data_IF_404127821860
#
_entry.id   IF_404127821860
#
_cell.length_a   1.000
_cell.length_b   1.000
_cell.length_c   1.000
_cell.angle_alpha   90.00
_cell.angle_beta   90.00
_cell.angle_gamma   90.00
#
_symmetry.space_group_name_H-M   'P 1'
#
loop_
_entity.id
_entity.type
_entity.pdbx_description
1 polymer ?
#
# COMPACT_ATOMS: atom_id res chain seq x y z
N UNK A 1 -49.52 -79.66 55.97
CA UNK A 1 -48.17 -78.52 56.62
C UNK A 1 -48.60 -77.38 56.07
N UNK A 2 -48.97 -76.14 57.10
CA UNK A 2 -48.87 -75.14 56.78
C UNK A 2 -47.79 -74.29 57.20
N UNK A 3 -47.56 -73.78 56.73
CA UNK A 3 -46.29 -72.76 56.74
C UNK A 3 -47.09 -71.63 57.48
N UNK A 4 -46.83 -70.84 58.65
CA UNK A 4 -47.10 -69.71 58.96
C UNK A 4 -45.47 -68.76 58.82
N UNK A 5 -45.95 -67.86 58.12
CA UNK A 5 -45.02 -66.96 58.20
C UNK A 5 -45.65 -65.65 58.57
N UNK A 6 -46.05 -65.37 59.39
CA UNK A 6 -46.75 -64.10 59.92
C UNK A 6 -45.70 -63.65 60.94
N UNK A 7 -44.65 -62.82 60.29
CA UNK A 7 -43.78 -61.52 60.84
C UNK A 7 -43.62 -60.61 59.99
N UNK A 8 -43.94 -59.54 60.77
CA UNK A 8 -44.12 -58.10 59.61
C UNK A 8 -42.32 -57.95 59.17
N UNK A 9 -41.72 -58.08 60.52
CA UNK A 9 -40.82 -57.53 60.49
C UNK A 9 -39.41 -58.18 59.07
N UNK A 10 -39.87 -59.37 58.82
CA UNK A 10 -39.11 -59.93 57.56
C UNK A 10 -39.43 -59.68 56.22
N UNK A 11 -40.53 -59.00 56.22
CA UNK A 11 -41.53 -58.47 54.97
C UNK A 11 -40.32 -57.20 55.15
N UNK A 12 -40.23 -56.06 56.25
CA UNK A 12 -39.65 -54.68 55.89
C UNK A 12 -38.37 -55.04 55.79
N UNK A 13 -37.54 -56.03 56.06
CA UNK A 13 -36.17 -56.06 55.99
C UNK A 13 -36.10 -56.60 54.70
N UNK A 14 -36.57 -57.47 53.89
CA UNK A 14 -36.64 -57.92 52.49
C UNK A 14 -36.88 -57.18 51.66
N UNK A 15 -37.67 -55.67 51.99
CA UNK A 15 -37.74 -54.58 50.97
C UNK A 15 -36.77 -53.78 51.28
N UNK A 16 -36.03 -53.43 52.54
CA UNK A 16 -35.18 -52.64 52.33
C UNK A 16 -33.97 -53.02 51.76
N UNK A 17 -33.53 -54.41 51.82
CA UNK A 17 -32.68 -55.45 50.99
C UNK A 17 -32.66 -55.07 49.65
N UNK A 18 -33.84 -55.11 49.20
CA UNK A 18 -33.93 -54.86 47.57
C UNK A 18 -34.36 -53.73 47.28
N UNK A 19 -34.60 -52.62 47.87
CA UNK A 19 -34.06 -51.27 47.66
C UNK A 19 -32.75 -50.72 47.64
N UNK A 20 -31.98 -51.49 48.56
CA UNK A 20 -30.26 -51.08 48.52
C UNK A 20 -29.76 -51.97 47.40
N UNK A 21 -30.20 -53.16 47.09
CA UNK A 21 -30.02 -53.67 45.72
C UNK A 21 -29.96 -53.23 44.65
N UNK A 22 -31.14 -52.37 43.96
CA UNK A 22 -31.47 -52.25 43.00
C UNK A 22 -30.86 -50.62 43.12
N UNK A 23 -30.36 -49.80 44.31
CA UNK A 23 -29.87 -48.68 44.39
C UNK A 23 -28.11 -49.11 43.80
N UNK A 24 -28.11 -49.81 44.47
CA UNK A 24 -26.71 -50.53 44.08
C UNK A 24 -26.56 -50.97 42.13
N UNK A 25 -27.36 -51.80 41.59
CA UNK A 25 -27.79 -51.28 40.76
C UNK A 25 -27.62 -50.42 39.29
N UNK A 26 -28.85 -49.46 40.12
CA UNK A 26 -29.36 -48.15 39.24
C UNK A 26 -27.50 -47.58 39.94
N UNK A 27 -27.57 -47.26 40.88
CA UNK A 27 -25.85 -46.25 41.08
C UNK A 27 -24.63 -46.70 40.11
N UNK A 28 -24.69 -48.22 40.30
CA UNK A 28 -23.01 -48.83 39.75
C UNK A 28 -24.03 -48.58 37.78
N UNK A 29 -25.03 -48.53 37.34
CA UNK A 29 -25.67 -48.26 35.80
C UNK A 29 -25.47 -46.49 35.53
N UNK A 30 -25.89 -45.89 36.30
CA UNK A 30 -25.06 -44.54 36.78
C UNK A 30 -24.07 -44.22 36.20
N UNK A 31 -23.13 -44.56 37.45
CA UNK A 31 -21.67 -44.49 37.43
C UNK A 31 -21.41 -45.07 36.12
N UNK A 32 -21.69 -46.17 35.64
CA UNK A 32 -20.40 -46.63 34.43
C UNK A 32 -21.03 -45.75 32.64
N UNK A 33 -22.21 -44.92 32.96
CA UNK A 33 -22.84 -43.47 31.90
C UNK A 33 -21.94 -42.41 32.28
N UNK A 34 -21.75 -42.30 33.28
CA UNK A 34 -21.07 -40.79 33.65
C UNK A 34 -19.06 -41.11 33.69
N UNK A 35 -18.56 -42.56 33.52
CA UNK A 35 -17.37 -42.49 33.46
C UNK A 35 -17.17 -42.76 31.61
N UNK A 36 -18.12 -43.14 31.09
CA UNK A 36 -18.26 -43.38 29.63
C UNK A 36 -18.10 -41.93 28.82
N UNK A 37 -17.68 -40.81 29.72
CA UNK A 37 -17.69 -39.26 29.19
C UNK A 37 -15.96 -39.55 28.77
N UNK A 38 -15.72 -40.72 27.08
CA UNK A 38 -14.74 -41.17 26.76
C UNK A 38 -13.81 -40.38 26.44
N UNK A 39 -12.75 -40.96 25.67
CA UNK A 39 -11.31 -40.43 25.37
C UNK A 39 -11.56 -39.11 24.42
N UNK A 40 -12.57 -39.33 23.49
CA UNK A 40 -12.93 -38.00 22.69
C UNK A 40 -13.25 -36.67 23.65
N UNK A 41 -13.79 -36.28 24.26
CA UNK A 41 -13.93 -34.93 25.16
C UNK A 41 -12.64 -34.41 25.63
N UNK A 42 -12.17 -35.67 26.64
CA UNK A 42 -10.83 -35.40 26.86
C UNK A 42 -9.48 -35.01 25.34
N UNK A 43 -9.81 -35.33 24.24
CA UNK A 43 -8.85 -35.51 23.57
C UNK A 43 -9.08 -33.66 22.63
N UNK A 44 -11.10 -33.30 22.47
CA UNK A 44 -11.22 -31.90 22.04
C UNK A 44 -10.75 -30.81 23.01
N UNK A 45 -10.83 -31.09 24.27
CA UNK A 45 -10.44 -30.23 25.56
C UNK A 45 -9.17 -29.87 25.22
N UNK A 46 -7.94 -30.66 25.07
CA UNK A 46 -6.80 -30.35 24.86
C UNK A 46 -6.46 -29.93 23.41
N UNK A 47 -7.20 -30.23 22.70
CA UNK A 47 -6.79 -29.91 21.37
C UNK A 47 -7.69 -28.36 21.36
N UNK A 48 -8.47 -27.76 22.02
CA UNK A 48 -9.33 -26.31 22.30
C UNK A 48 -8.14 -25.59 23.03
N UNK A 49 -7.59 -26.53 23.78
CA UNK A 49 -6.22 -25.47 24.82
C UNK A 49 -4.89 -25.16 24.23
N UNK A 50 -4.80 -25.84 23.30
CA UNK A 50 -3.37 -25.69 22.38
C UNK A 50 -3.17 -24.82 21.61
N UNK A 51 -4.80 -24.75 20.92
CA UNK A 51 -5.38 -23.95 19.75
C UNK A 51 -5.03 -22.46 20.50
N UNK A 52 -6.09 -22.21 21.74
CA UNK A 52 -6.21 -20.99 22.54
C UNK A 52 -4.73 -20.85 22.83
N UNK A 53 -3.63 -21.54 23.29
CA UNK A 53 -2.47 -21.28 23.55
C UNK A 53 -1.50 -20.12 22.49
N UNK A 54 -2.07 -21.32 21.35
CA UNK A 54 -1.33 -20.52 19.90
C UNK A 54 -1.55 -19.19 19.72
N UNK A 55 -2.97 -18.72 19.55
CA UNK A 55 -3.54 -17.89 19.52
C UNK A 55 -2.79 -16.90 20.35
N UNK A 56 -2.80 -17.25 21.86
CA UNK A 56 -2.42 -15.93 22.79
C UNK A 56 -0.92 -15.80 22.27
N UNK A 57 0.20 -16.78 22.30
CA UNK A 57 1.04 -16.28 21.73
C UNK A 57 1.54 -15.84 20.41
N UNK A 58 0.44 -15.92 19.71
CA UNK A 58 0.80 -15.13 18.16
C UNK A 58 -0.28 -13.30 18.88
N UNK A 59 -0.98 -13.52 19.62
CA UNK A 59 -0.86 -12.21 19.98
C UNK A 59 0.04 -11.30 20.73
N UNK A 60 0.51 -11.97 21.49
CA UNK A 60 1.71 -11.29 22.23
C UNK A 60 3.32 -11.66 21.00
N UNK A 61 2.98 -11.74 19.68
CA UNK A 61 3.83 -11.51 18.60
C UNK A 61 5.02 -13.03 19.09
N UNK A 62 4.92 -13.96 19.65
CA UNK A 62 5.67 -15.12 19.69
C UNK A 62 5.19 -16.15 18.76
N UNK A 63 5.68 -15.81 17.66
CA UNK A 63 5.74 -16.45 16.89
C UNK A 63 6.00 -18.01 17.04
N UNK A 64 7.28 -18.26 17.30
CA UNK A 64 8.30 -19.88 17.59
C UNK A 64 7.30 -20.23 18.53
N UNK A 65 6.29 -20.15 19.92
CA UNK A 65 5.88 -20.62 20.68
C UNK A 65 4.27 -20.91 20.23
N UNK A 66 3.77 -19.82 18.97
CA UNK A 66 2.63 -20.13 18.88
C UNK A 66 2.76 -21.39 17.41
N UNK A 67 3.71 -21.55 16.56
CA UNK A 67 4.00 -22.53 16.17
C UNK A 67 3.94 -23.89 16.46
N UNK A 68 4.55 -24.06 18.30
CA UNK A 68 4.90 -24.98 18.73
C UNK A 68 3.59 -25.48 19.15
N UNK A 69 2.59 -24.34 19.56
CA UNK A 69 1.26 -24.64 20.34
C UNK A 69 0.62 -25.37 19.00
N UNK A 70 0.36 -24.49 17.65
CA UNK A 70 -0.33 -24.95 16.68
C UNK A 70 -0.19 -26.07 16.66
N UNK A 71 0.95 -26.86 15.98
CA UNK A 71 1.82 -27.66 15.92
C UNK A 71 1.29 -29.34 16.70
N UNK A 72 1.10 -28.83 17.77
CA UNK A 72 0.78 -29.95 19.18
C UNK A 72 -0.90 -30.21 18.75
N UNK A 73 -1.76 -29.05 18.80
CA UNK A 73 -3.18 -29.12 18.30
C UNK A 73 -3.22 -29.83 17.67
N UNK A 74 -2.49 -29.71 16.09
CA UNK A 74 -2.42 -30.65 14.46
C UNK A 74 -2.35 -31.90 14.86
N UNK A 75 -1.19 -32.47 16.00
CA UNK A 75 -1.15 -33.89 16.52
C UNK A 75 -1.94 -34.50 16.93
N UNK A 76 -3.02 -33.70 18.22
CA UNK A 76 -4.18 -34.03 18.57
C UNK A 76 -5.36 -34.22 17.82
N UNK A 77 -5.60 -33.18 17.17
CA UNK A 77 -6.51 -33.37 16.19
C UNK A 77 -6.12 -33.11 14.30
N UNK A 78 -5.53 -33.89 13.54
CA UNK A 78 -5.55 -33.71 11.87
C UNK A 78 -6.69 -33.09 11.13
N UNK A 79 -7.69 -33.16 11.82
CA UNK A 79 -9.32 -32.38 11.14
C UNK A 79 -9.62 -31.17 10.90
N UNK A 80 -8.32 -30.55 12.09
CA UNK A 80 -8.88 -29.25 12.34
C UNK A 80 -8.63 -28.02 11.07
N UNK A 81 -9.46 -27.86 10.52
CA UNK A 81 -8.60 -27.12 9.04
C UNK A 81 -8.14 -25.78 9.54
N UNK A 82 -8.99 -24.87 10.43
CA UNK A 82 -8.38 -23.60 11.04
C UNK A 82 -7.27 -23.43 11.59
N UNK A 83 -6.85 -24.80 12.30
CA UNK A 83 -5.57 -24.37 12.84
C UNK A 83 -4.15 -24.73 11.96
N UNK A 84 -4.38 -25.60 10.85
CA UNK A 84 -3.86 -25.58 9.64
C UNK A 84 -3.40 -24.63 8.71
N UNK A 85 -4.49 -23.62 8.69
CA UNK A 85 -4.72 -22.32 8.22
C UNK A 85 -3.81 -22.07 9.04
N UNK A 86 -3.86 -21.40 10.15
CA UNK A 86 -3.12 -20.59 11.32
C UNK A 86 -1.97 -20.94 11.25
N UNK A 87 -1.70 -22.53 10.99
CA UNK A 87 -0.04 -22.52 10.99
C UNK A 87 0.70 -21.88 9.38
N UNK A 88 -0.26 -22.65 9.19
CA UNK A 88 0.20 -21.69 7.49
C UNK A 88 0.88 -20.90 7.24
N UNK A 89 -0.58 -20.27 8.00
CA UNK A 89 -0.07 -18.26 7.82
C UNK A 89 0.82 -18.23 8.78
N UNK A 90 1.51 -18.70 10.02
CA UNK A 90 2.19 -18.25 10.45
C UNK A 90 3.70 -18.86 10.12
N UNK A 91 3.78 -19.44 9.29
CA UNK A 91 4.83 -19.94 8.58
C UNK A 91 5.27 -19.00 7.27
N UNK A 92 3.97 -18.35 6.79
CA UNK A 92 4.66 -17.69 5.68
C UNK A 92 5.38 -16.08 6.24
N UNK A 93 4.64 -15.66 7.71
CA UNK A 93 4.66 -14.85 8.27
C UNK A 93 6.48 -14.38 8.62
N UNK A 94 6.95 -15.87 8.88
CA UNK A 94 8.27 -16.52 9.39
C UNK A 94 9.32 -16.50 8.29
N UNK A 95 8.59 -16.38 7.35
CA UNK A 95 9.76 -16.36 5.62
C UNK A 95 9.51 -18.02 5.48
N UNK A 96 9.25 -18.94 5.93
CA UNK A 96 8.87 -20.17 5.94
C UNK A 96 8.20 -20.90 4.61
N UNK A 97 8.03 -19.87 3.38
CA UNK A 97 6.93 -20.39 2.48
C UNK A 97 6.95 -21.24 2.11
N UNK A 98 7.66 -21.85 2.09
CA UNK A 98 7.81 -23.32 1.08
C UNK A 98 6.70 -24.24 2.22
N UNK A 99 6.98 -23.86 3.79
CA UNK A 99 5.78 -24.91 4.65
C UNK A 99 4.62 -24.51 4.56
N UNK A 100 4.36 -22.95 4.35
CA UNK A 100 2.89 -22.06 4.30
C UNK A 100 2.50 -22.84 2.75
N UNK A 101 3.17 -22.89 2.22
CA UNK A 101 2.41 -23.54 0.30
C UNK A 101 2.14 -25.55 0.61
N UNK A 102 2.87 -25.45 1.53
CA UNK A 102 2.46 -27.52 1.62
C UNK A 102 1.63 -28.05 2.11
N UNK A 103 1.25 -26.82 3.76
CA UNK A 103 0.12 -26.84 4.41
C UNK A 103 -1.62 -26.26 3.65
N UNK A 104 -1.33 -25.21 2.87
CA UNK A 104 -2.52 -24.68 2.42
C UNK A 104 -3.13 -26.03 1.16
N UNK A 105 -1.62 -26.44 0.25
CA UNK A 105 -2.09 -27.47 -0.61
C UNK A 105 -2.94 -28.66 0.26
N UNK A 106 -2.18 -28.97 0.92
CA UNK A 106 -2.57 -30.36 1.94
C UNK A 106 -4.14 -30.21 2.27
N UNK A 107 -4.42 -28.89 2.37
CA UNK A 107 -6.08 -28.70 3.39
C UNK A 107 -6.91 -28.71 1.63
N UNK A 108 -6.32 -28.03 0.53
CA UNK A 108 -7.47 -27.79 -0.50
C UNK A 108 -7.62 -29.59 -1.04
N UNK A 109 -6.64 -30.41 -1.23
CA UNK A 109 -6.48 -31.79 -1.52
C UNK A 109 -7.73 -32.82 -0.29
N UNK A 110 -8.11 -31.98 0.50
CA UNK A 110 -8.74 -33.06 1.06
C UNK A 110 -10.64 -33.33 0.41
N UNK A 111 -10.32 -34.58 0.32
CA UNK A 111 -11.81 -34.87 -0.25
C UNK A 111 -13.13 -34.60 0.14
N UNK A 112 -13.13 -34.09 1.49
CA UNK A 112 -14.42 -34.01 2.66
C UNK A 112 -14.39 -32.25 2.47
N UNK A 113 -14.11 -31.75 2.22
CA UNK A 113 -13.59 -30.16 2.45
C UNK A 113 -15.00 -29.19 1.72
N UNK A 114 -15.49 -28.27 2.67
CA UNK A 114 -16.57 -27.42 2.37
C UNK A 114 -15.78 -26.00 1.38
N UNK A 115 -16.92 -25.84 0.96
CA UNK A 115 -16.99 -24.94 -0.28
C UNK A 115 -15.92 -23.31 0.44
N UNK A 116 -16.27 -23.04 1.52
CA UNK A 116 -15.93 -21.79 2.11
C UNK A 116 -14.49 -22.09 2.31
N UNK A 117 -14.26 -22.94 3.41
CA UNK A 117 -13.12 -23.53 4.12
C UNK A 117 -11.73 -23.48 2.64
N UNK A 118 -12.72 -24.24 1.44
CA UNK A 118 -11.39 -24.43 0.34
C UNK A 118 -11.13 -22.73 -0.52
N UNK A 119 -11.78 -21.70 -0.47
CA UNK A 119 -11.61 -21.00 -1.39
C UNK A 119 -10.51 -19.81 -0.15
N UNK A 120 -10.89 -20.08 1.05
CA UNK A 120 -10.01 -19.64 2.17
C UNK A 120 -8.93 -20.06 2.45
N UNK A 121 -8.34 -21.40 1.49
CA UNK A 121 -7.21 -22.03 1.63
C UNK A 121 -6.87 -21.88 -0.07
N UNK A 122 -7.17 -21.85 -0.51
CA UNK A 122 -6.77 -21.48 -1.77
C UNK A 122 -6.51 -19.84 -1.87
N UNK A 123 -6.90 -19.02 -1.29
CA UNK A 123 -6.59 -17.39 -1.25
C UNK A 123 -5.14 -17.62 -0.76
N UNK A 124 -4.83 -18.20 0.57
CA UNK A 124 -3.94 -18.15 1.53
C UNK A 124 -2.44 -18.96 0.76
N UNK A 125 -3.07 -19.79 -0.07
CA UNK A 125 -2.11 -20.36 -0.66
C UNK A 125 -1.87 -19.27 -2.07
N UNK A 126 -2.31 -18.46 -2.82
CA UNK A 126 -2.26 -17.50 -3.30
C UNK A 126 -0.81 -16.62 -2.68
N UNK A 127 -1.45 -15.81 -1.80
CA UNK A 127 -0.67 -15.16 -0.63
C UNK A 127 0.73 -15.75 -0.41
N UNK A 128 1.19 -17.04 -0.58
CA UNK A 128 1.89 -17.96 -0.24
C UNK A 128 3.01 -17.70 -1.39
N UNK A 129 2.37 -18.17 -2.54
CA UNK A 129 2.82 -18.34 -4.06
C UNK A 129 3.54 -16.58 -4.19
N UNK A 130 2.56 -15.54 -3.86
CA UNK A 130 2.91 -14.25 -4.17
C UNK A 130 4.46 -13.83 -3.08
N UNK A 131 4.22 -13.99 -1.90
CA UNK A 131 5.51 -14.13 -0.95
C UNK A 131 6.34 -14.62 -0.97
N UNK A 132 6.36 -15.84 -1.92
CA UNK A 132 7.60 -16.78 -2.90
C UNK A 132 8.21 -16.13 -4.21
N UNK A 133 7.58 -15.13 -4.65
CA UNK A 133 7.62 -14.73 -5.78
C UNK A 133 7.05 -15.61 -7.19
N UNK A 134 6.35 -16.20 -7.23
CA UNK A 134 5.64 -17.34 -7.83
C UNK A 134 4.28 -16.48 -8.38
N UNK A 135 4.66 -15.45 -9.14
CA UNK A 135 3.76 -14.46 -9.53
C UNK A 135 2.39 -15.43 -10.71
N UNK A 136 2.73 -16.03 -11.37
CA UNK A 136 1.72 -17.32 -12.24
C UNK A 136 1.01 -18.01 -11.44
N UNK A 137 1.46 -18.38 -10.11
CA UNK A 137 0.58 -19.49 -9.18
C UNK A 137 -0.27 -18.28 -8.45
N UNK A 138 0.23 -17.28 -8.25
CA UNK A 138 -0.65 -16.60 -7.08
C UNK A 138 -2.00 -15.87 -8.04
N UNK A 139 -1.53 -15.51 -9.39
CA UNK A 139 -2.65 -15.06 -10.09
C UNK A 139 -3.52 -16.53 -10.33
N UNK A 140 -3.14 -17.68 -10.60
CA UNK A 140 -3.72 -18.68 -10.90
C UNK A 140 -4.79 -19.26 -9.41
N UNK A 141 -4.16 -18.69 -8.36
CA UNK A 141 -4.80 -19.56 -6.88
C UNK A 141 -5.90 -18.31 -6.91
N UNK A 142 -5.54 -16.93 -6.96
CA UNK A 142 -6.76 -15.77 -7.07
C UNK A 142 -7.86 -15.70 -8.00
N UNK A 143 -7.24 -16.13 -9.28
CA UNK A 143 -8.63 -16.44 -10.41
C UNK A 143 -9.51 -17.56 -9.78
N UNK A 144 -8.52 -18.85 -8.86
CA UNK A 144 -9.67 -19.90 -8.44
C UNK A 144 -10.56 -19.85 -7.83
N UNK A 145 -9.62 -18.87 -6.69
CA UNK A 145 -11.13 -17.84 -5.47
C UNK A 145 -11.98 -17.05 -6.03
N UNK A 146 -11.58 -16.92 -7.22
CA UNK A 146 -12.82 -15.44 -7.74
C UNK A 146 -13.97 -16.56 -8.53
N UNK A 147 -13.96 -17.61 -9.32
CA UNK A 147 -14.75 -18.34 -10.12
C UNK A 147 -15.36 -19.10 -8.65
N UNK A 148 -14.89 -19.11 -7.89
CA UNK A 148 -15.54 -19.82 -6.57
C UNK A 148 -16.96 -18.72 -6.05
N UNK A 149 -16.16 -17.34 -5.82
CA UNK A 149 -16.32 -16.37 -4.98
C UNK A 149 -16.57 -14.94 -5.69
N UNK A 150 -17.19 -15.12 -6.94
CA UNK A 150 -17.06 -13.50 -7.72
C UNK A 150 -17.19 -12.20 -6.62
N UNK A 151 -17.62 -12.84 -5.29
CA UNK A 151 -17.83 -11.85 -4.65
C UNK A 151 -16.57 -10.85 -3.20
N UNK A 152 -15.74 -12.09 -3.83
CA UNK A 152 -13.87 -12.10 -2.85
C UNK A 152 -12.93 -10.20 -3.32
N UNK A 153 -13.72 -9.62 -2.64
CA UNK A 153 -13.02 -8.57 -3.06
C UNK A 153 -11.28 -8.41 -2.91
N UNK A 154 -11.00 -9.30 -1.52
CA UNK A 154 -9.75 -9.15 -1.00
C UNK A 154 -8.73 -10.43 -2.14
N UNK A 155 -9.24 -10.76 -2.87
CA UNK A 155 -8.57 -12.18 -4.30
C UNK A 155 -9.03 -11.05 -5.48
N UNK A 156 -9.55 -10.04 -5.64
CA UNK A 156 -9.62 -9.44 -6.71
C UNK A 156 -8.42 -8.35 -6.66
N UNK A 157 -8.29 -7.66 -5.23
CA UNK A 157 -7.39 -6.91 -5.19
C UNK A 157 -6.16 -7.35 -5.37
N UNK A 158 -6.06 -8.51 -5.04
CA UNK A 158 -4.35 -9.05 -5.04
C UNK A 158 -4.23 -9.34 -6.62
N UNK A 159 -5.01 -9.67 -7.19
CA UNK A 159 -5.43 -9.38 -8.70
C UNK A 159 -4.80 -8.76 -9.10
N UNK A 160 -4.98 -7.03 -8.97
CA UNK A 160 -5.07 -6.21 -9.48
C UNK A 160 -3.58 -5.77 -9.58
N UNK A 161 -3.08 -5.76 -8.22
CA UNK A 161 -1.74 -5.59 -7.72
C UNK A 161 -0.80 -6.89 -8.83
N UNK A 162 -0.60 -7.65 -8.33
CA UNK A 162 -0.02 -9.30 -9.63
C UNK A 162 0.05 -8.84 -10.82
N UNK A 163 -1.04 -8.46 -11.63
CA UNK A 163 -1.20 -7.92 -13.25
C UNK A 163 -0.76 -6.37 -13.27
N UNK A 164 -0.40 -5.28 -11.86
CA UNK A 164 0.37 -4.13 -12.07
C UNK A 164 1.80 -4.71 -12.20
N UNK A 165 2.14 -5.41 -11.26
CA UNK A 165 3.80 -5.75 -11.22
C UNK A 165 4.49 -6.57 -12.53
N UNK A 166 3.23 -7.58 -13.08
CA UNK A 166 3.96 -7.95 -14.76
C UNK A 166 3.70 -7.00 -15.68
N UNK A 167 2.82 -6.00 -15.63
CA UNK A 167 2.41 -5.04 -16.72
C UNK A 167 1.43 -5.35 -17.56
N UNK A 168 0.27 -6.23 -16.93
CA UNK A 168 -0.90 -6.89 -18.05
C UNK A 168 -1.73 -5.51 -17.55
N UNK A 169 -1.45 -4.12 -18.29
CA UNK A 169 -2.52 -3.24 -17.86
C UNK A 169 -4.03 -3.72 -18.56
N UNK A 170 -4.29 -4.25 -19.37
CA UNK A 170 -5.76 -4.81 -19.46
C UNK A 170 -6.53 -5.22 -18.50
N UNK A 171 -6.07 -6.72 -18.17
CA UNK A 171 -6.24 -7.09 -17.00
C UNK A 171 -6.59 -6.21 -15.82
N UNK A 172 -5.19 -5.53 -15.76
CA UNK A 172 -5.36 -5.05 -13.96
C UNK A 172 -6.96 -3.75 -13.87
N UNK A 173 -7.26 -3.62 -15.47
CA UNK A 173 -7.64 -2.41 -15.89
C UNK A 173 -9.05 -2.98 -15.54
N UNK A 174 -9.19 -4.38 -15.98
CA UNK A 174 -11.04 -4.81 -15.99
C UNK A 174 -10.83 -5.92 -14.38
N UNK A 175 -10.25 -6.04 -13.69
CA UNK A 175 -9.91 -6.36 -12.10
C UNK A 175 -10.10 -4.73 -11.58
N UNK A 176 -9.47 -3.72 -11.72
CA UNK A 176 -9.81 -2.64 -11.04
C UNK A 176 -11.45 -2.11 -11.30
N UNK A 177 -11.91 -2.47 -12.54
CA UNK A 177 -13.55 -1.98 -12.63
C UNK A 177 -14.18 -3.01 -11.72
N UNK A 178 -14.10 -4.16 -11.48
CA UNK A 178 -14.63 -5.05 -10.68
C UNK A 178 -14.51 -4.79 -9.45
N UNK A 179 -13.36 -4.14 -9.08
CA UNK A 179 -13.23 -3.87 -7.64
C UNK A 179 -14.05 -2.58 -7.05
N UNK A 180 -13.71 -1.74 -7.89
CA UNK A 180 -14.72 0.19 -7.79
C UNK A 180 -15.94 -0.03 -7.58
N UNK A 181 -16.42 -1.61 -8.66
CA UNK A 181 -17.45 -2.08 -8.46
C UNK A 181 -18.45 -2.89 -7.40
N UNK A 182 -17.48 -3.65 -6.76
CA UNK A 182 -17.88 -4.17 -5.36
C UNK A 182 -17.68 -3.28 -3.71
N UNK A 183 -17.06 -2.29 -3.95
CA UNK A 183 -16.81 -0.91 -3.45
C UNK A 183 -17.88 0.32 -3.35
N UNK A 184 -18.53 -0.12 -4.82
CA UNK A 184 -19.40 1.10 -5.02
C UNK A 184 -18.43 2.56 -4.91
N UNK A 185 -17.48 2.45 -4.89
CA UNK A 185 -16.70 3.53 -5.17
C UNK A 185 -16.29 4.52 -6.68
N UNK A 186 -16.14 5.42 -6.68
CA UNK A 186 -15.96 5.87 -7.99
C UNK A 186 -14.57 6.04 -8.13
N UNK A 187 -13.56 4.90 -8.47
CA UNK A 187 -12.04 5.09 -8.89
C UNK A 187 -11.75 5.55 -10.52
N UNK A 188 -12.75 6.31 -10.96
CA UNK A 188 -12.20 6.76 -12.41
C UNK A 188 -10.77 6.78 -12.53
N UNK A 189 -9.87 8.06 -11.10
CA UNK A 189 -9.02 8.47 -11.54
C UNK A 189 -7.40 7.23 -11.15
N UNK A 190 -7.99 6.18 -10.47
CA UNK A 190 -6.88 4.98 -10.61
C UNK A 190 -7.56 4.50 -12.12
N UNK A 191 -8.44 4.20 -12.42
CA UNK A 191 -8.80 3.57 -13.78
C UNK A 191 -8.27 4.73 -15.08
N UNK A 192 -7.94 6.05 -15.05
CA UNK A 192 -6.88 6.76 -15.81
C UNK A 192 -5.52 6.72 -15.63
N UNK A 193 -4.81 6.01 -14.37
CA UNK A 193 -3.60 6.20 -14.39
C UNK A 193 -3.60 4.57 -15.32
N UNK A 194 -4.22 3.43 -15.24
CA UNK A 194 -4.08 2.25 -15.34
C UNK A 194 -4.18 2.21 -17.02
N UNK A 195 -5.17 2.76 -17.76
CA UNK A 195 -5.38 3.30 -18.95
C UNK A 195 -3.66 4.06 -19.23
N UNK A 196 -3.44 4.99 -18.63
CA UNK A 196 -2.10 5.31 -19.16
C UNK A 196 -0.75 4.64 -18.97
N UNK A 197 -0.52 3.87 -18.30
CA UNK A 197 0.51 2.85 -18.39
C UNK A 197 0.48 2.18 -19.51
N UNK A 198 -0.84 1.41 -19.83
CA UNK A 198 -1.39 1.04 -20.74
C UNK A 198 -1.21 1.66 -22.18
N UNK A 199 -1.33 2.82 -22.51
CA UNK A 199 -0.90 3.99 -23.34
C UNK A 199 0.66 4.09 -23.70
N UNK A 200 1.71 3.99 -22.49
CA UNK A 200 2.90 4.18 -22.40
C UNK A 200 3.38 2.87 -23.12
N UNK A 201 2.54 1.87 -22.53
CA UNK A 201 3.13 0.49 -23.08
C UNK A 201 2.88 0.30 -24.97
N UNK A 202 1.88 0.85 -25.56
CA UNK A 202 1.57 0.90 -26.45
C UNK A 202 2.75 1.43 -27.56
N UNK A 203 3.13 2.87 -26.66
CA UNK A 203 3.80 3.98 -27.15
C UNK A 203 5.32 2.84 -27.35
N UNK A 204 5.58 2.00 -26.11
CA UNK A 204 6.89 1.80 -26.00
C UNK A 204 7.23 0.53 -27.19
N UNK A 205 5.65 -0.36 -27.57
CA UNK A 205 5.95 -1.21 -28.71
C UNK A 205 5.52 -0.58 -30.17
N UNK A 206 5.91 0.96 -30.06
CA UNK A 206 4.87 1.30 -31.55
C UNK A 206 4.30 1.50 -31.87
N UNK A 207 3.19 1.43 -31.32
CA UNK A 207 1.50 1.56 -31.68
C UNK A 207 1.18 2.54 -31.17
N UNK A 208 1.40 3.92 -31.90
CA UNK A 208 1.21 5.24 -31.48
C UNK A 208 -0.28 5.40 -31.82
N UNK A 209 -0.87 4.54 -32.65
CA UNK A 209 -2.75 4.70 -32.88
C UNK A 209 -3.22 4.30 -31.56
N UNK A 210 -2.78 3.02 -30.65
CA UNK A 210 -3.95 2.50 -29.89
C UNK A 210 -3.04 3.32 -28.61
N UNK A 211 -1.59 4.08 -28.30
CA UNK A 211 -1.40 4.99 -27.18
C UNK A 211 -1.86 5.96 -27.11
N UNK A 212 -2.35 6.63 -28.65
CA UNK A 212 -3.25 7.89 -28.84
C UNK A 212 -4.77 7.67 -28.13
N UNK A 213 -5.26 6.87 -28.42
CA UNK A 213 -6.74 6.51 -28.27
C UNK A 213 -6.30 5.85 -26.74
N UNK A 214 -5.77 5.21 -26.31
CA UNK A 214 -5.71 5.00 -24.94
C UNK A 214 -5.23 5.99 -23.83
N UNK A 215 -4.88 7.06 -24.07
CA UNK A 215 -4.78 8.05 -23.29
C UNK A 215 -5.49 9.18 -23.40
N UNK A 216 -6.42 9.17 -24.57
CA UNK A 216 -7.73 10.16 -24.36
C UNK A 216 -8.73 9.42 -23.96
N UNK A 217 -9.07 8.20 -23.47
CA UNK A 217 -9.91 7.34 -22.88
C UNK A 217 -9.29 7.44 -21.48
N UNK A 218 -7.92 8.02 -21.07
CA UNK A 218 -7.68 8.00 -19.76
C UNK A 218 -8.17 9.28 -19.16
N UNK A 219 -8.25 10.31 -20.14
CA UNK A 219 -8.09 11.90 -20.12
C UNK A 219 -10.00 11.71 -19.68
N UNK A 220 -10.86 10.88 -20.57
CA UNK A 220 -12.28 10.82 -20.39
C UNK A 220 -12.97 10.35 -19.24
N UNK A 221 -12.45 9.52 -18.14
CA UNK A 221 -12.34 8.54 -17.31
C UNK A 221 -12.33 9.93 -16.15
N UNK A 222 -10.54 10.67 -16.41
CA UNK A 222 -10.30 11.78 -15.30
C UNK A 222 -10.24 12.72 -16.18
N UNK A 223 -10.58 13.96 -16.43
CA UNK A 223 -9.86 15.10 -17.50
C UNK A 223 -8.77 15.77 -16.59
N UNK A 224 -8.52 15.96 -15.42
CA UNK A 224 -7.51 15.79 -14.74
C UNK A 224 -6.21 15.13 -14.05
N UNK A 225 -6.08 13.84 -14.94
CA UNK A 225 -4.97 13.07 -15.38
C UNK A 225 -3.63 13.51 -15.86
N UNK A 226 -3.07 14.25 -15.17
CA UNK A 226 -2.04 15.17 -15.79
C UNK A 226 -0.85 13.66 -16.55
N UNK A 227 -0.44 13.26 -15.95
CA UNK A 227 -0.08 12.21 -16.66
C UNK A 227 -0.69 11.67 -18.04
N UNK A 228 -1.76 11.11 -18.55
CA UNK A 228 -1.91 11.17 -19.31
C UNK A 228 -2.13 12.38 -20.80
N UNK A 229 -2.39 13.50 -19.96
CA UNK A 229 -2.33 14.66 -20.72
C UNK A 229 -0.65 15.07 -21.47
N UNK A 230 0.16 14.78 -20.48
CA UNK A 230 1.84 15.10 -20.64
C UNK A 230 2.15 13.68 -21.83
N UNK A 231 1.73 12.76 -21.60
CA UNK A 231 2.12 11.53 -22.75
C UNK A 231 1.47 11.63 -24.12
N UNK A 232 -0.41 12.03 -24.02
CA UNK A 232 -0.97 12.99 -25.10
C UNK A 232 -0.31 13.89 -26.37
N UNK A 233 -0.16 14.67 -25.22
CA UNK A 233 1.21 15.94 -25.96
C UNK A 233 2.15 15.49 -26.79
N UNK A 234 3.09 14.92 -25.78
CA UNK A 234 3.94 13.89 -26.38
C UNK A 234 3.58 12.95 -27.48
N UNK A 235 2.57 12.42 -27.60
CA UNK A 235 2.37 11.72 -29.05
C UNK A 235 1.90 12.98 -30.26
N UNK A 236 1.22 14.07 -29.70
CA UNK A 236 1.01 15.24 -30.58
C UNK A 236 2.46 15.85 -31.36
N UNK A 237 3.91 15.59 -30.40
CA UNK A 237 5.05 16.47 -30.54
C UNK A 237 5.49 15.69 -31.77
N UNK A 238 5.32 14.35 -31.58
CA UNK A 238 5.95 12.95 -32.13
C UNK A 238 5.40 12.93 -33.30
N UNK A 239 4.07 13.29 -33.79
CA UNK A 239 3.54 13.18 -35.01
C UNK A 239 3.32 14.72 -35.67
N UNK A 240 3.96 15.71 -35.16
CA UNK A 240 4.35 16.81 -35.98
C UNK A 240 2.85 18.03 -35.68
N UNK A 241 2.08 17.31 -34.66
CA UNK A 241 1.22 18.43 -34.31
C UNK A 241 1.20 19.29 -33.23
N UNK A 242 1.98 20.40 -33.55
CA UNK A 242 2.19 20.96 -32.64
C UNK A 242 1.69 21.16 -31.94
N UNK A 243 0.41 22.61 -32.77
CA UNK A 243 -0.54 22.99 -32.16
C UNK A 243 -1.31 21.95 -30.99
N UNK A 244 -1.50 20.95 -31.20
CA UNK A 244 -2.02 19.80 -30.52
C UNK A 244 -1.46 19.80 -29.23
N UNK A 245 -0.40 19.69 -29.35
CA UNK A 245 0.79 18.84 -28.32
C UNK A 245 0.70 20.16 -27.46
N UNK A 246 0.87 21.92 -28.00
CA UNK A 246 0.57 23.06 -27.08
C UNK A 246 -0.83 22.71 -26.54
N UNK A 247 -1.75 22.41 -27.20
CA UNK A 247 -2.79 22.91 -26.15
C UNK A 247 -3.10 22.03 -25.45
N UNK A 248 -2.79 20.95 -25.80
CA UNK A 248 -2.64 19.62 -24.52
C UNK A 248 -2.05 20.21 -22.99
N UNK A 249 -0.84 20.57 -23.17
CA UNK A 249 0.14 20.51 -22.20
C UNK A 249 -0.26 22.01 -21.38
N UNK A 250 -1.13 22.97 -22.18
CA UNK A 250 -1.36 23.96 -21.64
C UNK A 250 -2.77 23.84 -20.71
N UNK A 251 -3.48 22.67 -20.73
CA UNK A 251 -3.93 22.26 -20.13
C UNK A 251 -3.11 22.06 -18.31
N UNK A 252 -2.59 20.89 -18.67
CA UNK A 252 -1.12 21.03 -17.41
C UNK A 252 -0.73 22.38 -16.36
N UNK A 253 -0.91 23.02 -16.78
CA UNK A 253 -0.47 24.48 -16.26
C UNK A 253 -1.96 25.08 -15.66
N UNK A 254 -3.08 24.96 -16.08
CA UNK A 254 -4.23 25.37 -15.36
C UNK A 254 -4.77 24.24 -14.41
N UNK A 255 -4.94 22.82 -14.57
CA UNK A 255 -5.15 22.13 -13.78
C UNK A 255 -3.89 22.09 -12.35
N UNK A 256 -2.79 21.91 -12.56
CA UNK A 256 -1.54 21.40 -11.78
C UNK A 256 -0.82 22.76 -12.11
N UNK A 257 -0.61 24.46 -11.37
CA UNK A 257 0.22 25.05 -11.35
C UNK A 257 1.63 24.64 -10.80
N UNK A 258 2.03 24.05 -9.70
CA UNK A 258 3.14 23.21 -9.24
C UNK A 258 4.22 22.37 -10.43
N UNK A 259 3.18 21.51 -11.29
CA UNK A 259 3.58 20.23 -12.25
C UNK A 259 4.11 20.71 -13.72
N UNK A 260 4.31 22.38 -13.45
CA UNK A 260 3.92 22.80 -14.78
C UNK A 260 5.00 22.83 -15.62
N UNK A 261 6.38 23.01 -14.35
CA UNK A 261 7.27 22.60 -14.91
C UNK A 261 8.28 21.02 -15.61
N UNK A 262 7.07 19.91 -15.63
CA UNK A 262 7.01 18.80 -16.26
C UNK A 262 6.98 19.54 -17.75
N UNK A 263 6.09 20.44 -18.38
CA UNK A 263 6.01 20.79 -19.55
C UNK A 263 6.61 22.16 -20.07
N UNK A 264 7.18 22.59 -19.70
CA UNK A 264 7.93 24.37 -20.09
C UNK A 264 8.55 23.96 -21.28
N UNK A 265 10.04 22.84 -20.82
CA UNK A 265 10.59 22.38 -22.17
C UNK A 265 10.11 21.54 -23.03
N UNK A 266 8.73 20.64 -23.13
CA UNK A 266 8.16 20.81 -24.16
C UNK A 266 7.79 21.63 -24.77
N UNK A 267 6.82 22.38 -24.32
CA UNK A 267 6.12 23.78 -24.45
C UNK A 267 7.08 24.72 -25.59
N UNK A 268 8.36 25.20 -25.06
CA UNK A 268 9.43 25.54 -25.37
C UNK A 268 9.86 24.31 -27.12
N UNK A 269 9.85 23.34 -27.05
CA UNK A 269 10.20 22.96 -28.05
C UNK A 269 9.13 23.08 -29.06
N UNK A 270 7.71 22.99 -28.71
CA UNK A 270 6.71 22.48 -29.71
C UNK A 270 6.24 24.32 -30.37
N UNK A 271 6.80 25.01 -29.37
CA UNK A 271 6.35 26.48 -29.52
C UNK A 271 7.94 27.25 -30.53
N UNK A 272 9.26 26.57 -30.65
CA UNK A 272 10.53 26.82 -31.73
C UNK A 272 9.90 25.97 -33.00
N UNK A 273 9.45 25.11 -32.71
CA UNK A 273 9.19 24.13 -33.95
C UNK A 273 8.63 24.33 -34.73
N UNK A 274 7.28 25.54 -34.52
CA UNK A 274 6.20 26.21 -35.20
C UNK A 274 6.84 27.88 -35.56
N UNK A 275 8.17 28.07 -35.16
CA UNK A 275 8.98 29.58 -35.48
C UNK A 275 8.06 30.85 -34.64
N UNK A 276 7.32 30.15 -33.68
CA UNK A 276 6.65 31.18 -32.22
C UNK A 276 7.44 31.44 -31.09
N UNK A 277 8.64 31.26 -31.04
CA UNK A 277 9.35 31.63 -29.96
C UNK A 277 8.86 32.88 -29.10
N UNK A 278 8.50 33.98 -29.86
CA UNK A 278 7.99 35.01 -28.88
C UNK A 278 6.59 34.81 -28.74
N UNK A 279 5.55 34.01 -28.86
CA UNK A 279 4.44 33.27 -28.25
C UNK A 279 4.29 32.62 -27.21
N UNK A 280 5.34 32.02 -26.98
CA UNK A 280 5.98 30.73 -26.00
C UNK A 280 6.35 32.57 -24.71
N UNK A 281 7.41 33.20 -24.69
CA UNK A 281 7.69 34.20 -23.76
C UNK A 281 6.52 34.81 -24.01
N UNK A 282 5.51 35.47 -24.77
CA UNK A 282 4.37 35.76 -24.16
C UNK A 282 3.77 35.26 -23.62
N UNK A 283 3.42 33.92 -23.29
CA UNK A 283 2.73 32.92 -22.10
C UNK A 283 3.47 33.01 -20.97
N UNK A 284 4.69 32.79 -21.01
CA UNK A 284 5.41 32.79 -19.90
C UNK A 284 5.57 33.86 -18.99
N UNK A 285 5.84 34.75 -19.84
CA UNK A 285 5.72 36.67 -18.86
C UNK A 285 3.98 36.57 -18.37
N UNK A 286 2.56 36.38 -19.35
CA UNK A 286 1.61 36.31 -19.18
C UNK A 286 1.64 35.11 -17.18
N UNK A 287 1.56 33.99 -17.55
CA UNK A 287 1.41 33.10 -16.55
C UNK A 287 2.60 33.74 -15.29
N UNK A 288 3.22 34.11 -15.29
CA UNK A 288 4.04 34.32 -14.02
C UNK A 288 3.35 35.98 -13.75
N UNK A 289 2.85 36.56 -14.31
CA UNK A 289 1.68 37.76 -13.76
C UNK A 289 0.48 37.34 -13.22
N UNK A 290 0.11 36.36 -13.54
CA UNK A 290 -1.28 35.69 -13.08
C UNK A 290 -1.16 34.77 -12.08
N UNK A 291 0.29 33.92 -11.85
CA UNK A 291 0.63 33.06 -10.50
C UNK A 291 2.33 33.73 -10.03
N UNK A 292 1.78 35.02 -9.56
CA UNK A 292 3.28 35.67 -8.67
C UNK A 292 4.03 34.69 -7.92
N UNK A 293 3.24 33.96 -7.09
CA UNK A 293 3.74 32.79 -6.35
C UNK A 293 5.01 31.36 -6.74
N UNK A 294 4.32 31.43 -7.92
CA UNK A 294 4.99 30.37 -8.30
C UNK A 294 6.72 30.69 -8.69
N UNK A 295 7.51 30.02 -7.83
CA UNK A 295 8.70 29.94 -7.90
C UNK A 295 9.06 29.17 -9.65
N UNK A 296 8.89 27.80 -9.81
CA UNK A 296 9.43 27.33 -10.78
C UNK A 296 9.13 27.76 -12.20
N UNK A 297 8.09 28.94 -12.34
CA UNK A 297 7.64 29.08 -13.81
C UNK A 297 8.48 30.61 -14.08
N UNK A 298 8.75 31.57 -12.52
CA UNK A 298 9.96 32.63 -12.49
C UNK A 298 11.07 31.78 -12.92
N UNK A 299 11.07 30.78 -12.40
CA UNK A 299 12.77 30.26 -12.67
C UNK A 299 13.45 29.91 -14.13
N UNK A 300 11.55 29.50 -14.70
CA UNK A 300 11.98 28.89 -16.15
C UNK A 300 12.36 30.19 -16.64
N UNK A 301 10.95 31.45 -16.94
CA UNK A 301 10.78 32.14 -17.58
C UNK A 301 12.57 33.29 -17.29
N UNK A 302 13.34 32.88 -16.36
CA UNK A 302 14.67 33.97 -16.31
C UNK A 302 15.61 33.20 -16.87
N UNK A 303 15.83 31.27 -17.06
CA UNK A 303 16.36 30.77 -17.81
C UNK A 303 16.10 31.05 -19.43
N UNK A 304 15.15 31.11 -19.72
CA UNK A 304 14.20 31.44 -21.07
C UNK A 304 15.02 32.65 -21.41
N UNK A 305 14.93 33.95 -20.87
CA UNK A 305 15.17 35.38 -20.88
C UNK A 305 16.75 35.11 -21.16
N UNK A 306 17.59 34.56 -20.23
CA UNK A 306 19.25 34.65 -20.16
C UNK A 306 19.50 34.09 -21.72
N UNK A 307 19.01 33.33 -22.15
CA UNK A 307 19.00 32.06 -23.29
C UNK A 307 18.72 33.16 -24.55
N UNK A 308 17.69 34.44 -24.06
CA UNK A 308 17.86 34.81 -25.29
C UNK A 308 19.00 36.22 -25.47
N UNK A 309 19.73 36.28 -24.41
CA UNK A 309 20.42 37.57 -23.73
C UNK A 309 19.87 38.69 -23.41
N UNK A 310 18.32 38.41 -22.69
CA UNK A 310 17.89 39.48 -22.17
C UNK A 310 18.04 39.03 -20.62
N UNK A 311 19.68 39.66 -20.07
CA UNK A 311 20.17 39.72 -19.22
C UNK A 311 19.59 39.78 -17.84
N UNK A 312 18.81 41.48 -18.08
CA UNK A 312 18.89 42.34 -16.98
C UNK A 312 17.52 41.51 -16.14
N UNK A 313 16.29 40.93 -17.25
CA UNK A 313 15.10 40.80 -17.01
C UNK A 313 15.23 39.35 -16.22
N UNK A 314 16.20 38.55 -17.02
CA UNK A 314 16.52 37.00 -16.23
C UNK A 314 16.87 37.31 -14.82
N UNK A 315 17.59 38.11 -14.42
CA UNK A 315 17.88 38.61 -12.95
C UNK A 315 16.81 38.93 -11.77
N UNK A 316 16.40 40.15 -12.68
CA UNK A 316 15.12 40.42 -11.88
C UNK A 316 13.82 38.65 -11.59
N UNK A 317 13.98 38.02 -12.52
CA UNK A 317 12.69 36.88 -12.56
C UNK A 317 14.03 35.67 -11.11
N UNK A 318 14.80 36.16 -11.30
CA UNK A 318 15.69 35.08 -10.24
C UNK A 318 15.59 35.23 -8.94
N UNK A 319 15.79 36.74 -8.80
CA UNK A 319 15.50 38.02 -7.48
C UNK A 319 13.83 37.23 -7.12
N UNK A 320 12.78 37.20 -7.82
CA UNK A 320 11.74 36.48 -7.56
C UNK A 320 11.72 35.38 -7.05
N UNK A 321 11.93 34.58 -7.65
CA UNK A 321 12.48 32.98 -7.32
C UNK A 321 13.00 33.56 -5.96
N UNK A 322 13.49 33.76 -5.94
CA UNK A 322 14.61 33.58 -4.07
C UNK A 322 14.29 34.87 -3.12
N UNK A 323 12.81 35.48 -3.68
CA UNK A 323 11.77 36.21 -2.46
C UNK A 323 10.59 35.32 -1.89
N UNK A 324 10.49 34.38 -3.22
CA UNK A 324 9.03 33.06 -3.14
C UNK A 324 10.25 32.24 -2.31
N UNK A 325 11.44 31.80 -2.77
CA UNK A 325 11.94 30.47 -1.71
C UNK A 325 13.51 30.93 -1.76
N UNK A 326 13.42 31.48 -0.96
CA UNK A 326 14.60 32.40 0.23
C UNK A 326 16.07 30.89 0.23
N UNK A 327 15.59 29.85 0.55
CA UNK A 327 16.56 28.46 0.22
C UNK A 327 16.56 27.94 -0.81
N UNK A 328 16.18 28.19 -1.75
CA UNK A 328 16.62 27.98 -3.53
C UNK A 328 17.85 28.60 -3.73
N UNK A 329 18.86 27.04 -3.30
CA UNK A 329 19.94 27.18 -3.94
C UNK A 329 20.48 27.12 -5.64
N UNK A 330 19.34 26.34 -6.51
CA UNK A 330 19.03 26.49 -7.92
C UNK A 330 18.99 27.78 -8.54
N UNK A 331 18.20 28.71 -7.60
CA UNK A 331 17.88 30.06 -8.39
C UNK A 331 19.41 30.70 -7.84
N UNK A 332 19.80 30.66 -6.52
CA UNK A 332 21.16 31.43 -6.43
C UNK A 332 22.01 30.96 -7.27
N UNK A 333 22.34 29.85 -7.37
CA UNK A 333 23.62 29.52 -8.40
C UNK A 333 23.53 29.82 -9.53
N UNK A 334 22.44 30.05 -10.52
CA UNK A 334 21.99 30.34 -11.49
C UNK A 334 22.07 31.85 -11.59
N UNK A 335 21.32 32.82 -10.53
CA UNK A 335 21.81 33.95 -10.80
C UNK A 335 23.27 34.49 -10.42
N UNK A 336 24.17 33.75 -9.50
CA UNK A 336 25.69 33.22 -9.67
C UNK A 336 25.54 33.83 -11.06
N UNK A 337 25.70 32.27 -11.63
CA UNK A 337 26.40 32.19 -13.11
C UNK A 337 26.08 33.15 -13.58
N UNK A 338 24.90 33.98 -13.43
CA UNK A 338 24.69 35.32 -14.75
C UNK A 338 25.15 36.33 -14.38
N UNK A 339 25.52 36.59 -12.98
CA UNK A 339 26.28 37.55 -12.22
C UNK A 339 27.69 37.96 -12.68
N UNK A 340 28.20 36.65 -12.44
CA UNK A 340 29.89 35.98 -12.64
C UNK A 340 30.25 36.72 -14.42
N UNK A 341 29.27 35.78 -15.68
CA UNK A 341 29.36 35.69 -17.08
C UNK A 341 28.74 37.77 -16.83
N UNK A 342 28.24 38.67 -16.59
CA UNK A 342 27.88 39.69 -16.51
C UNK A 342 28.94 40.90 -16.21
N UNK A 343 29.88 40.45 -15.68
CA UNK A 343 30.95 40.90 -14.86
C UNK A 343 30.31 41.66 -13.45
N UNK A 344 29.13 41.52 -12.98
CA UNK A 344 28.95 42.33 -12.13
C UNK A 344 28.91 41.20 -10.19
N UNK A 345 30.29 42.12 -10.19
CA UNK A 345 30.99 41.36 -8.68
C UNK A 345 30.33 41.96 -7.71
N UNK A 346 29.51 43.18 -7.53
CA UNK A 346 29.64 44.04 -6.39
C UNK A 346 27.76 43.34 -5.93
N UNK A 347 26.79 42.74 -7.19
CA UNK A 347 25.40 42.41 -6.76
C UNK A 347 25.48 40.80 -6.70
N UNK A 348 26.84 40.11 -7.03
CA UNK A 348 27.26 38.86 -6.46
C UNK A 348 27.84 38.42 -5.04
N UNK A 349 28.53 39.41 -4.48
CA UNK A 349 28.99 39.68 -3.09
C UNK A 349 27.90 39.86 -2.51
N UNK A 350 27.28 40.50 -2.57
CA UNK A 350 26.04 40.86 -1.79
C UNK A 350 24.79 39.54 -1.80
N UNK A 351 24.96 38.77 -3.01
CA UNK A 351 24.01 37.77 -3.10
C UNK A 351 24.37 36.17 -2.23
N UNK A 352 25.70 36.33 -2.07
CA UNK A 352 26.49 35.39 -1.29
C UNK A 352 27.05 36.19 0.32
N UNK A 353 26.81 37.23 0.83
CA UNK A 353 26.07 37.19 2.09
C UNK A 353 24.98 37.09 2.16
N UNK A 354 23.93 37.19 1.69
CA UNK A 354 22.99 37.15 2.27
C UNK A 354 22.49 35.34 1.83
N UNK A 355 22.78 34.68 1.15
CA UNK A 355 23.25 33.64 1.23
C UNK A 355 24.20 32.99 2.71
N UNK A 356 24.94 33.60 3.20
CA UNK A 356 25.44 32.84 4.18
C UNK A 356 24.82 33.55 5.53
N UNK A 357 23.86 34.43 5.50
CA UNK A 357 22.98 34.85 6.51
C UNK A 357 21.89 33.88 6.80
N UNK A 358 21.40 33.25 5.75
CA UNK A 358 20.42 32.19 5.74
C UNK A 358 20.98 30.75 6.07
N UNK A 359 21.79 30.40 5.77
CA UNK A 359 23.17 29.04 6.45
C UNK A 359 23.40 29.24 7.88
N UNK A 360 23.65 30.01 7.80
CA UNK A 360 23.82 30.51 9.91
C UNK A 360 22.29 30.70 10.78
N UNK A 361 21.63 30.43 10.00
CA UNK A 361 19.96 30.22 10.88
C UNK A 361 20.15 29.04 11.65
N UNK A 362 19.99 28.88 13.17
CA UNK A 362 20.30 27.83 14.07
C UNK A 362 19.36 26.74 13.04
N UNK A 363 20.02 26.13 12.57
CA UNK A 363 19.10 24.21 12.38
C UNK A 363 18.81 23.62 13.27
N UNK A 364 17.40 23.11 13.52
CA UNK A 364 17.00 22.23 14.37
C UNK A 364 17.77 20.48 14.47
N UNK A 365 18.67 20.49 15.30
CA UNK A 365 19.49 19.16 14.86
C UNK A 365 18.67 17.95 15.55
N UNK A 366 17.72 18.79 16.17
CA UNK A 366 17.06 17.24 17.45
C UNK A 366 15.67 16.85 17.17
N UNK A 367 15.36 16.36 17.19
CA UNK A 367 13.95 16.13 17.16
C UNK A 367 12.96 14.91 18.06
N UNK A 368 12.22 14.89 18.08
CA UNK A 368 11.56 14.15 19.10
C UNK A 368 10.95 12.72 18.72
N UNK A 369 11.69 11.52 18.45
CA UNK A 369 10.93 10.26 18.14
C UNK A 369 9.52 10.10 18.27
N UNK A 370 8.82 10.87 19.39
CA UNK A 370 7.57 10.34 20.03
C UNK A 370 6.32 11.24 19.42
N UNK A 371 6.76 12.91 18.96
CA UNK A 371 5.87 13.96 18.97
C UNK A 371 6.33 14.48 17.81
N UNK A 372 7.32 14.09 17.13
CA UNK A 372 7.87 15.33 16.16
C UNK A 372 8.42 16.61 16.25
N UNK A 373 8.43 16.75 18.04
CA UNK A 373 9.36 18.27 17.94
C UNK A 373 10.57 18.40 17.68
N UNK A 374 10.93 19.70 17.32
CA UNK A 374 12.07 19.78 16.11
C UNK A 374 12.58 21.40 17.92
N UNK A 375 14.25 20.81 17.93
CA UNK A 375 14.88 21.71 18.82
C UNK A 375 16.23 21.80 18.52
N UNK A 376 16.93 23.12 18.50
CA UNK A 376 18.46 23.52 17.98
C UNK A 376 19.25 22.98 19.05
N UNK A 377 19.14 22.31 20.61
CA UNK A 377 19.96 21.75 21.56
C UNK A 377 19.05 20.57 22.03
N UNK A 378 20.26 19.62 22.32
CA UNK A 378 19.49 18.49 22.78
C UNK A 378 18.72 18.64 24.09
N UNK A 379 17.84 18.02 24.45
CA UNK A 379 17.39 17.98 25.77
C UNK A 379 16.76 17.08 26.49
N UNK A 380 17.10 16.30 27.63
CA UNK A 380 16.63 15.06 27.84
C UNK A 380 15.14 14.56 28.20
N UNK A 381 14.69 15.65 27.89
CA UNK A 381 12.89 15.48 28.39
C UNK A 381 12.54 16.18 27.38
N UNK A 382 11.73 16.12 26.77
CA UNK A 382 10.90 16.60 25.38
C UNK A 382 9.91 17.82 26.12
N UNK A 383 9.94 19.08 25.73
CA UNK A 383 9.25 19.80 26.21
C UNK A 383 7.53 20.15 25.60
N UNK A 384 7.64 19.66 24.63
CA UNK A 384 6.10 19.20 23.77
C UNK A 384 5.60 18.09 24.80
N UNK A 385 5.77 16.78 24.49
CA UNK A 385 5.27 15.62 25.22
C UNK A 385 5.72 14.94 26.44
N UNK A 386 6.61 15.58 27.06
CA UNK A 386 6.98 15.67 28.21
C UNK A 386 7.23 13.77 28.73
N UNK A 387 8.06 13.23 27.65
CA UNK A 387 8.92 12.04 27.80
C UNK A 387 10.44 12.35 27.57
N UNK A 388 11.34 11.29 28.68
CA UNK A 388 12.40 11.59 28.57
C UNK A 388 13.37 10.72 27.39
N UNK A 389 14.38 10.69 27.21
CA UNK A 389 15.36 10.15 26.04
C UNK A 389 14.59 9.53 25.10
N UNK A 390 13.60 10.58 24.65
CA UNK A 390 12.80 11.04 23.34
C UNK A 390 13.47 11.42 22.41
N UNK A 391 14.59 12.48 22.52
CA UNK A 391 15.12 13.61 21.64
C UNK A 391 16.50 13.27 21.05
N UNK A 392 16.83 12.79 19.72
CA UNK A 392 17.47 12.30 19.09
C UNK A 392 17.90 13.70 17.65
N UNK A 393 19.47 13.19 17.58
CA UNK A 393 19.87 14.02 15.99
C UNK A 393 19.23 13.90 14.74
N UNK A 394 18.60 14.31 14.44
CA UNK A 394 18.23 14.21 12.68
C UNK A 394 18.91 13.35 11.84
N UNK A 395 20.29 13.22 12.02
CA UNK A 395 20.78 12.24 11.40
C UNK A 395 21.22 10.85 11.50
N UNK A 396 20.13 10.78 12.61
CA UNK A 396 20.65 9.40 12.90
C UNK A 396 18.86 8.99 12.61
N UNK A 397 17.96 9.54 11.57
CA UNK A 397 17.05 8.80 11.26
C UNK A 397 16.55 8.30 10.11
N UNK A 398 17.46 8.31 9.52
CA UNK A 398 17.86 8.00 8.30
C UNK A 398 18.82 6.63 8.08
N UNK A 399 19.20 6.26 9.35
CA UNK A 399 19.83 4.80 9.24
C UNK A 399 18.80 3.79 9.70
#
# INVERSE_FOLDING_TARGET
>A
MELHVSNPYYFSVILVLIGLFLGLIIGGWFSSKLTDVGPKVKKESKESTAFLMGINYLLSNDHDHAIEEFTKAVQINSNTVETYIALGNLFRSKGEVGRAIRIHKSIILRPTIDKETKIQALYNLGLDFKKAGFIKMAISSFEEVIDNDSSSLDAYIQLEELYEEINEWERAYTIQQRVSALRKTNDNNVLAHIQTELGKSHFADNDVKSAKETFKKAISLDPNCIDALIHLGDICLFQNDYSGAVSTWKRVTKISPPLTHLVYGRLEKAYSMQDKSNDFEEFLKKSSKEDKDNYHLHFILAEYLYKRGDTKEAIEELRSVIRISPTSIDARKELGRILIASGKKDELISEYQDLLNILDMPEKRFRCQRCGFELENIEWKCPQCLKWDTIIPKELEDR
#
